data_IF_636662707642
#
_entry.id   IF_636662707642
#
_cell.length_a   1.000
_cell.length_b   1.000
_cell.length_c   1.000
_cell.angle_alpha   90.00
_cell.angle_beta   90.00
_cell.angle_gamma   90.00
#
_symmetry.space_group_name_H-M   'P 1'
#
loop_
_entity.id
_entity.type
_entity.pdbx_description
1 polymer ?
#
# COMPACT_ATOMS: atom_id res chain seq x y z
N UNK A 1 0.11 32.28 4.79
CA UNK A 1 0.96 31.69 3.84
C UNK A 1 -0.02 30.45 3.40
N UNK A 2 0.51 29.92 2.23
CA UNK A 2 -0.10 28.86 1.70
C UNK A 2 -0.24 27.68 2.42
N UNK A 3 -0.93 26.86 2.89
CA UNK A 3 -1.09 26.07 3.62
C UNK A 3 -0.64 24.74 2.81
N UNK A 4 0.41 24.54 3.23
CA UNK A 4 1.83 23.18 2.63
C UNK A 4 0.26 21.90 2.33
N UNK A 5 0.49 21.42 1.31
CA UNK A 5 -0.32 20.19 0.73
C UNK A 5 0.06 19.13 1.57
N UNK A 6 -0.63 18.20 2.18
CA UNK A 6 -0.43 17.19 3.19
C UNK A 6 0.53 15.76 2.02
N UNK A 7 1.33 15.38 3.10
CA UNK A 7 1.68 14.38 2.26
C UNK A 7 1.07 13.39 1.83
N UNK A 8 1.33 12.16 0.51
CA UNK A 8 0.55 11.44 0.13
C UNK A 8 -0.02 10.67 1.48
N UNK A 9 1.03 9.92 2.26
CA UNK A 9 0.39 8.79 3.60
C UNK A 9 -0.40 9.62 4.32
N UNK A 10 0.04 11.29 4.95
CA UNK A 10 -1.25 11.50 5.83
C UNK A 10 -2.78 11.56 5.31
N UNK A 11 -2.54 11.90 3.73
CA UNK A 11 -3.62 12.19 3.24
C UNK A 11 -4.46 10.46 3.17
N UNK A 12 -3.69 9.62 3.24
CA UNK A 12 -4.34 8.32 2.78
C UNK A 12 -4.85 7.82 4.42
N UNK A 13 -4.01 7.95 5.24
CA UNK A 13 -4.07 7.75 7.05
C UNK A 13 -5.62 8.19 7.24
N UNK A 14 -5.90 9.99 6.96
CA UNK A 14 -6.88 10.59 6.53
C UNK A 14 -8.10 9.86 6.23
N UNK A 15 -8.36 9.70 4.79
CA UNK A 15 -9.49 9.12 4.16
C UNK A 15 -9.57 7.40 4.67
N UNK A 16 -8.71 6.40 5.51
CA UNK A 16 -8.76 5.41 5.60
C UNK A 16 -9.62 5.13 7.17
N UNK A 17 -8.73 6.17 8.07
CA UNK A 17 -9.79 7.02 9.03
C UNK A 17 -10.94 7.15 9.67
N UNK A 18 -11.57 7.93 8.41
CA UNK A 18 -12.19 8.58 8.11
C UNK A 18 -13.60 7.69 7.54
N UNK A 19 -13.10 6.67 6.68
CA UNK A 19 -13.89 5.15 6.49
C UNK A 19 -14.16 4.72 7.62
N UNK A 20 -12.89 4.47 8.25
CA UNK A 20 -13.48 3.40 9.66
C UNK A 20 -14.30 3.84 10.32
N UNK A 21 -14.56 4.92 10.79
CA UNK A 21 -15.55 5.92 11.64
C UNK A 21 -17.13 5.79 10.85
N UNK A 22 -17.04 5.44 9.49
CA UNK A 22 -18.09 5.70 8.88
C UNK A 22 -18.93 4.38 8.94
N UNK A 23 -17.91 2.84 8.94
CA UNK A 23 -17.95 1.79 8.91
C UNK A 23 -18.57 1.54 9.82
N UNK A 24 -17.95 1.90 11.28
CA UNK A 24 -18.39 1.79 12.80
C UNK A 24 -19.80 2.11 13.08
N UNK A 25 -20.07 3.61 12.50
CA UNK A 25 -20.94 3.67 12.55
C UNK A 25 -22.30 3.55 11.90
N UNK A 26 -22.26 2.50 10.77
CA UNK A 26 -22.84 2.42 9.54
C UNK A 26 -23.51 3.50 8.68
N UNK A 27 -22.83 4.65 8.50
CA UNK A 27 -23.11 5.80 8.06
C UNK A 27 -22.80 6.02 6.61
N UNK A 28 -23.38 6.08 5.45
CA UNK A 28 -23.23 6.31 4.21
C UNK A 28 -22.69 7.43 4.20
N UNK A 29 -22.87 8.59 4.42
CA UNK A 29 -22.14 9.98 4.56
C UNK A 29 -22.09 10.98 5.29
N UNK A 30 -21.39 11.53 5.18
CA UNK A 30 -20.74 12.57 6.24
C UNK A 30 -21.68 12.97 7.54
N UNK A 31 -22.98 13.37 7.05
CA UNK A 31 -24.11 14.31 7.69
C UNK A 31 -24.84 13.05 9.02
N UNK A 32 -24.63 11.92 8.15
CA UNK A 32 -25.36 10.36 8.64
C UNK A 32 -24.16 10.28 9.92
N UNK A 33 -22.49 10.49 9.35
CA UNK A 33 -21.49 10.13 10.01
C UNK A 33 -21.82 11.32 11.44
N UNK A 34 -22.08 12.19 11.68
CA UNK A 34 -21.74 13.98 12.04
C UNK A 34 -23.03 13.08 12.94
N UNK A 35 -23.82 12.96 12.91
CA UNK A 35 -25.51 12.99 13.64
C UNK A 35 -25.29 11.39 14.52
N UNK A 36 -24.56 10.26 14.10
CA UNK A 36 -24.61 9.44 14.79
C UNK A 36 -23.49 9.38 15.56
N UNK A 37 -22.40 9.79 15.54
CA UNK A 37 -21.24 10.38 16.52
C UNK A 37 -21.87 10.94 17.59
N UNK A 38 -22.35 12.32 17.01
CA UNK A 38 -23.49 13.01 18.26
C UNK A 38 -24.29 12.65 19.22
N UNK A 39 -24.85 11.52 18.46
CA UNK A 39 -25.68 10.51 19.51
C UNK A 39 -24.61 9.70 20.56
N UNK A 40 -23.82 8.98 20.11
CA UNK A 40 -22.70 8.33 20.68
C UNK A 40 -22.48 9.18 21.90
N UNK A 41 -21.86 10.60 21.56
CA UNK A 41 -20.93 11.61 22.47
C UNK A 41 -21.77 11.65 23.39
N UNK A 42 -22.91 12.15 23.24
CA UNK A 42 -24.22 13.03 24.07
C UNK A 42 -24.20 12.99 25.24
N UNK A 43 -23.88 13.94 25.99
CA UNK A 43 -23.55 13.88 27.75
C UNK A 43 -22.76 13.42 27.88
N UNK A 44 -21.49 12.91 27.00
CA UNK A 44 -20.04 12.53 27.33
C UNK A 44 -18.96 13.93 26.99
N UNK A 45 -19.56 14.86 26.00
CA UNK A 45 -18.46 15.38 25.61
C UNK A 45 -19.10 17.11 25.49
N UNK A 46 -18.20 18.27 26.02
CA UNK A 46 -18.62 19.58 26.35
C UNK A 46 -19.15 20.18 24.24
N UNK A 47 -18.14 19.59 23.43
CA UNK A 47 -18.68 19.88 22.37
C UNK A 47 -18.15 18.60 21.16
N UNK A 48 -19.20 18.43 20.51
CA UNK A 48 -19.29 16.82 19.43
C UNK A 48 -18.35 17.48 17.73
N UNK A 49 -17.73 16.88 17.65
CA UNK A 49 -17.35 17.14 15.76
C UNK A 49 -18.45 16.99 15.02
N UNK A 50 -18.66 18.23 14.57
CA UNK A 50 -20.07 18.84 13.22
C UNK A 50 -19.45 17.79 12.30
N UNK A 51 -20.45 18.21 11.11
CA UNK A 51 -20.83 17.72 9.78
C UNK A 51 -19.04 18.82 8.85
N UNK A 52 -19.28 19.35 9.25
CA UNK A 52 -18.53 20.67 8.46
C UNK A 52 -16.82 20.39 9.04
N UNK A 53 -16.38 19.64 10.33
CA UNK A 53 -15.46 19.21 11.03
C UNK A 53 -15.22 17.93 9.98
N UNK A 54 -15.69 16.91 10.09
CA UNK A 54 -15.57 15.51 9.23
C UNK A 54 -15.61 16.00 7.73
N UNK A 55 -16.13 17.22 7.14
CA UNK A 55 -15.55 17.48 5.99
C UNK A 55 -14.70 18.20 5.33
N UNK A 56 -13.91 18.43 6.37
CA UNK A 56 -12.41 18.70 5.95
C UNK A 56 -11.43 17.85 5.50
N UNK A 57 -11.75 16.30 6.27
CA UNK A 57 -11.31 15.35 5.83
C UNK A 57 -11.55 14.07 5.18
N UNK A 58 -12.19 14.21 4.46
CA UNK A 58 -13.39 13.77 3.12
C UNK A 58 -12.31 13.12 1.91
N UNK A 59 -11.45 14.32 2.01
CA UNK A 59 -10.35 14.21 0.78
C UNK A 59 -8.77 14.25 1.31
N UNK A 60 -8.58 13.61 2.68
CA UNK A 60 -7.44 13.64 3.24
C UNK A 60 -6.73 15.06 3.24
N UNK A 61 -7.53 16.35 2.86
CA UNK A 61 -6.67 17.85 2.89
C UNK A 61 -6.03 18.54 4.28
N UNK A 62 -7.04 18.17 5.59
CA UNK A 62 -7.07 18.12 6.70
C UNK A 62 -6.19 16.56 7.27
N UNK A 63 -5.67 16.57 8.13
CA UNK A 63 -5.71 15.53 9.10
C UNK A 63 -6.16 15.88 10.58
N UNK A 64 -6.63 15.08 11.34
CA UNK A 64 -7.85 15.05 12.45
C UNK A 64 -6.05 15.80 13.35
N UNK A 65 -6.14 16.09 14.40
CA UNK A 65 -5.03 15.82 15.28
C UNK A 65 -5.64 15.35 16.58
N UNK A 66 -4.08 14.60 17.33
CA UNK A 66 -4.24 13.70 17.75
C UNK A 66 -5.05 14.14 18.78
N UNK A 67 -5.42 14.90 19.25
CA UNK A 67 -7.02 14.80 19.93
C UNK A 67 -7.93 14.91 19.59
N UNK A 68 -8.26 15.01 17.97
CA UNK A 68 -9.60 14.71 18.02
C UNK A 68 -9.36 13.00 17.55
N UNK A 69 -8.14 12.54 16.78
CA UNK A 69 -8.08 10.92 16.86
C UNK A 69 -8.72 9.81 17.95
N UNK A 70 -7.64 11.39 19.31
CA UNK A 70 -7.96 9.70 20.77
C UNK A 70 -9.12 10.35 21.05
N UNK A 71 -10.04 11.70 20.99
CA UNK A 71 -11.26 11.74 21.11
C UNK A 71 -12.32 10.80 20.44
N UNK A 72 -12.41 10.51 19.01
CA UNK A 72 -12.93 9.77 18.42
C UNK A 72 -12.58 8.24 18.56
N UNK A 73 -11.54 8.05 18.87
CA UNK A 73 -11.28 6.47 19.37
C UNK A 73 -11.85 6.09 20.51
N UNK A 74 -12.21 7.00 21.31
CA UNK A 74 -12.83 6.59 22.91
C UNK A 74 -14.25 6.00 22.24
N UNK A 75 -15.29 6.65 21.36
CA UNK A 75 -16.37 6.30 20.94
C UNK A 75 -16.46 5.37 19.72
N UNK A 76 -15.40 5.13 19.22
CA UNK A 76 -15.00 4.56 17.71
C UNK A 76 -13.81 3.65 17.74
N UNK A 77 -13.70 2.58 18.79
CA UNK A 77 -12.76 1.79 19.31
C UNK A 77 -11.47 1.49 17.89
N UNK A 78 -10.91 1.56 17.45
CA UNK A 78 -9.87 1.08 16.37
C UNK A 78 -9.73 2.05 15.46
N UNK A 79 -10.59 3.27 14.93
CA UNK A 79 -10.14 4.43 14.31
C UNK A 79 -8.36 4.65 14.33
N UNK A 80 -7.85 5.06 15.64
CA UNK A 80 -6.78 5.61 16.22
C UNK A 80 -5.88 4.26 15.38
N UNK A 81 -6.15 3.21 15.59
CA UNK A 81 -5.19 2.09 15.16
C UNK A 81 -5.39 1.90 13.22
N UNK A 82 -6.49 2.16 12.44
CA UNK A 82 -6.54 2.50 11.19
C UNK A 82 -5.80 3.97 10.87
N UNK A 83 -6.07 5.17 11.71
CA UNK A 83 -5.36 6.24 11.32
C UNK A 83 -2.96 5.66 11.35
N UNK A 84 -3.08 5.15 12.24
CA UNK A 84 -1.50 4.88 12.90
C UNK A 84 -0.78 4.06 12.20
N UNK A 85 -1.77 2.63 11.61
CA UNK A 85 -1.11 1.01 11.07
C UNK A 85 -1.50 0.88 9.64
N UNK A 86 -2.82 1.54 9.65
CA UNK A 86 -3.63 1.17 8.08
C UNK A 86 -4.89 0.00 8.79
N UNK A 87 -5.81 -0.02 7.52
CA UNK A 87 -6.55 -1.22 7.26
C UNK A 87 -6.83 -2.57 8.17
N UNK A 88 -7.55 -2.53 8.56
CA UNK A 88 -7.62 -4.05 9.39
C UNK A 88 -8.02 -4.86 8.98
N UNK A 89 -7.64 -6.42 9.37
CA UNK A 89 -7.96 -7.68 9.22
C UNK A 89 -8.62 -8.08 10.47
N UNK A 90 -10.49 -8.53 10.34
CA UNK A 90 -10.89 -9.21 11.31
C UNK A 90 -10.78 -8.33 12.66
N UNK A 91 -10.54 -7.45 12.27
CA UNK A 91 -10.11 -6.55 13.65
C UNK A 91 -8.13 -6.56 14.27
N UNK A 92 -7.48 -7.50 13.11
CA UNK A 92 -6.53 -7.55 13.72
C UNK A 92 -5.62 -6.25 13.14
N UNK A 93 -4.76 -5.77 13.73
CA UNK A 93 -3.99 -4.83 13.79
C UNK A 93 -2.75 -5.40 12.72
N UNK A 94 -2.66 -4.33 11.64
CA UNK A 94 -1.69 -4.75 10.96
C UNK A 94 -0.47 -3.58 10.01
N UNK A 95 0.24 -3.74 9.79
CA UNK A 95 1.56 -2.53 9.56
C UNK A 95 1.12 -2.19 8.13
N UNK A 96 0.35 -1.54 7.59
CA UNK A 96 -0.01 -1.48 6.09
C UNK A 96 0.81 -0.22 5.96
N UNK A 97 1.14 0.91 6.53
CA UNK A 97 1.45 2.26 6.52
C UNK A 97 3.04 2.08 6.36
N UNK A 98 3.87 1.36 7.33
CA UNK A 98 4.99 0.76 7.40
C UNK A 98 5.30 -0.12 6.36
N UNK A 99 4.76 -0.83 5.91
CA UNK A 99 4.95 -1.90 4.84
C UNK A 99 5.06 -0.84 3.33
N UNK A 100 4.19 -0.19 3.55
CA UNK A 100 3.80 0.82 2.00
C UNK A 100 4.86 1.76 1.86
N UNK A 101 5.38 2.14 2.88
CA UNK A 101 5.88 3.53 2.85
C UNK A 101 7.09 4.15 4.32
N UNK A 102 7.26 3.24 4.86
CA UNK A 102 7.61 3.20 6.08
C UNK A 102 9.31 3.16 5.91
N UNK A 103 10.42 3.39 6.54
CA UNK A 103 11.70 3.16 6.53
C UNK A 103 12.14 1.85 6.53
N UNK A 104 13.10 1.44 5.93
CA UNK A 104 13.81 -0.18 5.71
C UNK A 104 13.81 -0.69 7.17
N UNK A 105 13.58 -0.29 8.01
CA UNK A 105 13.72 -0.82 9.30
C UNK A 105 12.30 -1.76 9.74
N UNK A 106 10.88 -0.48 9.63
CA UNK A 106 9.92 -0.65 9.25
C UNK A 106 9.11 -1.43 8.62
N UNK A 107 9.88 -1.46 7.44
CA UNK A 107 9.65 -2.61 6.19
C UNK A 107 9.34 -4.02 6.80
N UNK A 108 10.96 -4.10 7.38
CA UNK A 108 10.98 -5.23 8.21
C UNK A 108 10.20 -6.01 8.99
N UNK A 109 9.85 -4.70 9.76
CA UNK A 109 8.89 -5.22 11.16
C UNK A 109 7.62 -5.56 10.53
N UNK A 110 7.31 -5.38 9.39
CA UNK A 110 5.93 -5.50 8.93
C UNK A 110 6.20 -6.98 7.87
N UNK A 111 7.44 -7.83 7.65
CA UNK A 111 7.69 -8.77 7.32
C UNK A 111 7.31 -10.01 8.09
N UNK A 112 8.46 -9.48 9.33
CA UNK A 112 8.16 -10.40 10.63
C UNK A 112 6.74 -10.87 11.42
N UNK A 113 5.80 -9.63 11.27
CA UNK A 113 4.47 -9.61 12.06
C UNK A 113 3.68 -10.03 10.91
N UNK A 114 4.20 -11.06 9.61
CA UNK A 114 3.28 -11.60 9.06
C UNK A 114 3.04 -13.24 9.43
N UNK A 115 3.97 -13.63 9.44
CA UNK A 115 4.25 -15.30 10.50
C UNK A 115 5.73 -15.07 11.04
N UNK A 116 5.23 -14.78 12.42
CA UNK A 116 6.50 -14.42 13.27
C UNK A 116 7.08 -15.81 13.67
N UNK A 117 6.72 -17.09 14.14
CA UNK A 117 6.92 -18.14 14.35
C UNK A 117 8.03 -18.90 12.82
N UNK A 118 7.75 -18.26 11.87
CA UNK A 118 8.28 -19.04 10.58
C UNK A 118 9.26 -17.68 9.85
N UNK A 119 8.51 -16.86 9.75
CA UNK A 119 9.18 -16.42 8.75
C UNK A 119 10.32 -14.89 10.08
N UNK A 120 9.79 -14.92 11.40
CA UNK A 120 10.50 -14.27 12.15
C UNK A 120 12.30 -15.23 12.62
N UNK A 121 12.01 -16.54 12.77
CA UNK A 121 13.11 -17.35 12.64
C UNK A 121 13.89 -17.00 11.94
N UNK A 122 13.46 -17.14 10.48
CA UNK A 122 14.17 -17.23 8.73
C UNK A 122 15.03 -16.04 8.62
N UNK A 123 14.21 -14.81 9.74
CA UNK A 123 15.41 -13.14 9.91
C UNK A 123 16.36 -13.52 10.58
N UNK A 124 15.75 -14.04 11.99
CA UNK A 124 16.58 -13.99 12.91
C UNK A 124 18.18 -14.84 12.87
N UNK A 125 17.68 -16.31 11.77
CA UNK A 125 18.29 -16.98 11.28
C UNK A 125 19.60 -16.26 9.86
N UNK A 126 19.66 -15.46 9.75
CA UNK A 126 19.72 -14.61 8.89
C UNK A 126 19.59 -15.23 7.45
N UNK A 127 18.53 -15.74 7.09
CA UNK A 127 18.12 -16.57 6.06
C UNK A 127 18.27 -15.52 4.84
N UNK A 128 18.64 -16.41 3.49
CA UNK A 128 18.74 -15.47 2.25
C UNK A 128 17.42 -14.33 1.81
N UNK A 129 16.89 -13.50 1.30
CA UNK A 129 16.04 -12.29 0.79
C UNK A 129 15.34 -13.47 0.27
N UNK A 130 15.74 -14.23 -0.93
CA UNK A 130 14.42 -14.27 -1.91
C UNK A 130 14.17 -15.86 -0.76
N UNK A 131 14.64 -16.70 0.22
CA UNK A 131 13.96 -17.52 0.81
C UNK A 131 12.65 -17.36 1.64
N UNK A 132 13.01 -16.44 2.05
CA UNK A 132 11.89 -15.52 3.14
C UNK A 132 10.87 -15.09 2.14
N UNK A 133 11.23 -14.35 1.04
CA UNK A 133 10.24 -13.83 -0.36
C UNK A 133 9.28 -15.07 -0.94
N UNK A 134 10.21 -16.02 -1.05
CA UNK A 134 9.12 -16.97 -1.49
C UNK A 134 8.30 -17.39 -0.49
N UNK A 135 8.70 -17.96 0.69
CA UNK A 135 8.02 -18.41 1.66
C UNK A 135 6.47 -17.67 1.78
N UNK A 136 6.81 -16.33 1.66
CA UNK A 136 5.47 -15.16 1.61
C UNK A 136 4.87 -15.44 0.42
N UNK A 137 5.37 -15.16 -1.06
CA UNK A 137 5.01 -14.92 -1.96
C UNK A 137 3.88 -16.39 -2.45
N UNK A 138 5.19 -18.09 -1.56
CA UNK A 138 4.08 -19.16 -1.86
C UNK A 138 2.77 -19.55 -1.24
N UNK A 139 2.25 -18.77 -0.40
CA UNK A 139 1.23 -18.18 1.06
C UNK A 139 0.17 -17.65 -0.37
N UNK A 140 0.09 -16.87 -1.89
CA UNK A 140 -0.31 -17.11 -2.53
C UNK A 140 -1.24 -18.27 -3.37
N UNK A 141 -0.29 -19.25 -3.40
CA UNK A 141 -0.72 -20.65 -3.59
C UNK A 141 -0.80 -20.50 -5.27
N UNK A 142 0.21 -19.94 -5.97
CA UNK A 142 0.38 -19.58 -7.49
C UNK A 142 2.21 -20.48 -7.54
N UNK A 143 2.29 -21.52 -8.28
CA UNK A 143 3.78 -21.89 -8.46
C UNK A 143 4.67 -21.07 -8.74
N UNK A 144 5.36 -20.79 -8.50
CA UNK A 144 6.67 -20.00 -8.31
C UNK A 144 7.34 -19.89 -9.75
N UNK A 145 7.35 -21.44 -10.95
CA UNK A 145 7.75 -21.86 -12.26
C UNK A 145 6.44 -20.79 -13.05
N UNK A 146 4.90 -21.18 -12.27
CA UNK A 146 3.74 -20.26 -13.46
C UNK A 146 4.12 -19.02 -13.47
N UNK A 147 4.57 -18.18 -12.31
CA UNK A 147 4.81 -16.87 -12.13
C UNK A 147 5.76 -16.19 -12.78
N UNK A 148 6.80 -16.99 -12.67
CA UNK A 148 8.78 -17.24 -14.08
C UNK A 148 7.90 -17.13 -15.16
N UNK A 149 7.55 -17.91 -15.45
CA UNK A 149 6.58 -18.11 -17.11
C UNK A 149 6.31 -16.93 -17.51
N UNK A 150 4.87 -17.06 -16.79
CA UNK A 150 4.32 -15.87 -16.94
C UNK A 150 4.82 -14.58 -17.24
N UNK A 151 5.74 -14.13 -16.58
CA UNK A 151 6.87 -12.51 -16.50
C UNK A 151 7.44 -12.70 -18.14
N UNK A 152 8.14 -14.06 -18.25
CA UNK A 152 8.81 -13.93 -19.23
C UNK A 152 8.64 -14.02 -20.85
N UNK A 153 6.90 -14.39 -20.54
CA UNK A 153 6.57 -14.86 -21.55
C UNK A 153 5.43 -13.62 -22.12
N UNK A 154 5.09 -13.15 -21.29
CA UNK A 154 3.58 -11.94 -20.98
C UNK A 154 4.15 -10.70 -21.11
N UNK A 155 5.28 -10.44 -20.35
CA UNK A 155 5.83 -9.04 -19.53
C UNK A 155 5.23 -8.86 -18.24
N UNK A 156 4.73 -7.62 -18.43
CA UNK A 156 4.18 -6.78 -17.07
C UNK A 156 3.05 -6.70 -17.35
N UNK A 157 2.18 -7.49 -17.63
CA UNK A 157 0.26 -6.44 -17.84
C UNK A 157 -0.31 -6.51 -16.44
N UNK A 158 -0.74 -5.28 -16.09
CA UNK A 158 -1.92 -5.41 -14.97
C UNK A 158 -3.39 -5.68 -15.46
N UNK A 159 -3.85 -6.54 -15.78
CA UNK A 159 -4.78 -7.24 -16.79
C UNK A 159 -4.88 -8.74 -16.18
N UNK A 160 -6.20 -9.27 -16.89
CA UNK A 160 -6.24 -11.36 -17.04
C UNK A 160 -5.20 -11.53 -17.22
N UNK A 161 -4.84 -11.73 -18.19
CA UNK A 161 -3.16 -12.34 -18.92
C UNK A 161 -2.44 -12.11 -18.00
N UNK A 162 -2.21 -11.60 -16.70
CA UNK A 162 -1.06 -11.82 -15.38
C UNK A 162 -1.49 -13.17 -14.91
N UNK A 163 -0.56 -14.08 -14.17
CA UNK A 163 -1.03 -15.55 -13.49
C UNK A 163 -1.10 -14.88 -12.32
N UNK A 164 -0.78 -14.01 -11.69
CA UNK A 164 -1.71 -13.59 -10.73
C UNK A 164 -2.83 -13.61 -10.25
N UNK A 165 -3.28 -12.73 -11.35
CA UNK A 165 -4.53 -11.85 -11.96
C UNK A 165 -5.53 -12.91 -12.34
N UNK A 166 -5.33 -13.65 -12.91
CA UNK A 166 -6.26 -14.72 -13.51
C UNK A 166 -6.11 -15.75 -12.52
N UNK A 167 -4.84 -16.06 -11.13
CA UNK A 167 -5.33 -16.87 -10.37
C UNK A 167 -6.23 -16.53 -9.45
N UNK A 168 -6.53 -15.04 -9.17
CA UNK A 168 -7.35 -14.57 -7.93
C UNK A 168 -8.59 -14.50 -8.64
N UNK A 169 -9.04 -13.79 -9.84
CA UNK A 169 -10.03 -13.50 -10.23
C UNK A 169 -11.21 -15.25 -10.67
N UNK A 170 -10.22 -16.27 -11.03
CA UNK A 170 -10.99 -17.20 -11.20
C UNK A 170 -10.81 -17.97 -9.68
N UNK A 171 -10.78 -17.79 -8.72
CA UNK A 171 -11.38 -18.24 -7.55
C UNK A 171 -9.88 -19.21 -6.64
N UNK A 172 -9.10 -19.35 -7.28
CA UNK A 172 -8.18 -20.52 -7.38
C UNK A 172 -6.99 -19.69 -6.17
N UNK A 173 -7.05 -18.38 -5.74
CA UNK A 173 -6.31 -18.38 -4.79
C UNK A 173 -6.99 -17.12 -3.99
N UNK A 174 -7.16 -17.19 -2.53
CA UNK A 174 -7.25 -16.19 -1.53
C UNK A 174 -6.53 -15.07 -0.74
N UNK A 175 -6.53 -14.19 -1.35
CA UNK A 175 -5.76 -12.98 -0.84
C UNK A 175 -6.56 -12.49 0.07
N UNK A 176 -5.85 -12.46 1.56
CA UNK A 176 -6.08 -11.62 2.77
C UNK A 176 -6.06 -10.62 2.67
N UNK A 177 -6.23 -9.35 3.63
CA UNK A 177 -5.41 -8.17 3.48
C UNK A 177 -4.33 -8.53 4.80
N UNK A 178 -3.72 -9.38 5.46
CA UNK A 178 -3.19 -9.83 5.94
C UNK A 178 -1.91 -10.00 5.12
N UNK A 179 -2.00 -10.66 3.93
CA UNK A 179 -0.91 -11.28 2.94
C UNK A 179 -0.69 -10.25 2.12
N UNK A 180 -0.99 -9.46 1.58
CA UNK A 180 -1.24 -7.88 0.84
C UNK A 180 -0.42 -7.31 1.51
N UNK A 181 -0.36 -6.94 2.87
CA UNK A 181 0.68 -6.15 3.53
C UNK A 181 2.23 -7.11 3.62
N UNK A 182 1.88 -8.02 3.63
CA UNK A 182 3.36 -9.04 3.49
C UNK A 182 4.00 -8.75 2.09
N UNK A 183 3.05 -8.69 1.38
CA UNK A 183 3.78 -8.92 -0.43
C UNK A 183 3.96 -7.34 -0.40
N UNK A 184 3.37 -6.15 0.19
CA UNK A 184 4.04 -5.14 -0.40
C UNK A 184 5.06 -4.83 0.62
N UNK A 185 5.31 -5.54 1.67
CA UNK A 185 6.69 -5.24 2.40
C UNK A 185 7.87 -6.12 1.64
N UNK A 186 7.46 -7.28 1.36
CA UNK A 186 9.05 -7.68 0.55
C UNK A 186 8.89 -6.93 -0.69
N UNK A 187 7.62 -6.89 -1.52
CA UNK A 187 8.28 -6.41 -2.55
C UNK A 187 9.22 -4.73 -2.47
N UNK A 188 8.48 -4.05 -1.32
CA UNK A 188 9.39 -3.13 -0.98
C UNK A 188 11.05 -3.74 -0.41
N UNK A 189 10.85 -4.32 0.03
CA UNK A 189 12.31 -4.45 0.25
C UNK A 189 13.22 -4.94 -0.86
N UNK A 190 12.73 -5.81 -1.78
CA UNK A 190 13.15 -6.12 -3.26
C UNK A 190 13.69 -4.62 -3.70
N UNK A 191 13.41 -3.47 -3.67
CA UNK A 191 13.38 -1.90 -4.36
C UNK A 191 15.00 -1.73 -3.36
N UNK A 192 14.63 -1.58 -1.95
CA UNK A 192 15.52 -1.38 -1.53
C UNK A 192 16.84 -2.05 -1.39
N UNK A 193 16.93 -3.37 -1.57
CA UNK A 193 18.12 -3.57 -1.74
C UNK A 193 18.50 -4.46 -2.91
N UNK A 194 17.55 -4.05 -4.18
CA UNK A 194 17.79 -3.81 -5.35
C UNK A 194 17.53 -5.39 -6.17
N UNK A 195 17.01 -6.47 -5.36
CA UNK A 195 16.87 -7.86 -5.85
C UNK A 195 15.79 -8.90 -5.71
N UNK A 196 15.46 -8.90 -6.64
CA UNK A 196 13.97 -9.87 -6.86
C UNK A 196 12.74 -8.33 -7.68
N UNK A 197 13.36 -7.48 -8.16
CA UNK A 197 12.22 -6.22 -8.24
C UNK A 197 11.28 -6.75 -9.42
N UNK A 198 11.97 -7.56 -10.40
CA UNK A 198 11.07 -7.90 -11.53
C UNK A 198 9.92 -8.98 -11.07
N UNK A 199 10.59 -9.67 -10.54
CA UNK A 199 10.00 -10.98 -9.80
C UNK A 199 8.73 -10.27 -8.68
N UNK A 200 8.79 -9.97 -7.69
CA UNK A 200 8.05 -8.74 -6.76
C UNK A 200 7.53 -7.82 -7.66
N UNK A 201 7.76 -7.03 -8.70
CA UNK A 201 6.58 -6.34 -9.49
C UNK A 201 5.90 -6.87 -10.63
N UNK A 202 5.88 -7.96 -11.31
CA UNK A 202 4.93 -9.09 -12.06
C UNK A 202 3.85 -9.23 -10.77
N UNK A 203 4.10 -9.60 -9.46
CA UNK A 203 3.16 -10.21 -8.28
C UNK A 203 2.41 -9.03 -8.05
N UNK A 204 3.15 -8.08 -8.11
CA UNK A 204 1.99 -6.94 -7.46
C UNK A 204 1.02 -6.04 -8.76
N UNK A 205 1.72 -6.36 -10.15
CA UNK A 205 1.00 -5.77 -11.23
C UNK A 205 -0.22 -6.88 -10.75
N UNK A 206 -0.42 -8.36 -11.04
CA UNK A 206 -1.37 -8.98 -10.86
C UNK A 206 -2.38 -8.75 -9.79
N UNK A 207 -1.64 -8.08 -8.39
CA UNK A 207 -2.85 -7.63 -7.31
C UNK A 207 -3.47 -6.68 -7.33
N UNK A 208 -2.79 -5.60 -8.62
CA UNK A 208 -3.33 -4.01 -8.79
C UNK A 208 -4.61 -4.16 -9.53
N UNK A 209 -4.61 -5.56 -10.30
CA UNK A 209 -5.96 -5.59 -10.90
C UNK A 209 -7.00 -5.72 -10.60
N UNK A 210 -7.03 -6.18 -9.32
CA UNK A 210 -8.71 -6.68 -8.80
C UNK A 210 -8.35 -6.79 -7.28
N UNK A 211 -7.47 -7.84 -6.67
CA UNK A 211 -7.26 -7.97 -5.53
C UNK A 211 -6.87 -6.78 -4.28
N UNK A 212 -6.02 -6.03 -4.91
CA UNK A 212 -5.70 -4.28 -3.69
C UNK A 212 -7.11 -3.76 -4.02
N UNK A 213 -8.01 -3.63 -5.28
CA UNK A 213 -9.46 -3.09 -4.73
C UNK A 213 -10.40 -3.70 -4.05
N UNK A 214 -10.74 -4.79 -4.15
CA UNK A 214 -11.68 -5.56 -3.44
C UNK A 214 -11.12 -5.66 -1.77
N UNK A 215 -10.31 -5.77 -1.34
CA UNK A 215 -9.28 -5.31 0.10
C UNK A 215 -9.56 -4.12 0.50
N UNK A 216 -9.16 -3.08 -0.39
CA UNK A 216 -9.10 -1.76 -0.11
C UNK A 216 -10.14 -0.58 -0.15
N UNK A 217 -11.00 -0.81 -1.41
CA UNK A 217 -11.94 -0.42 -1.09
C UNK A 217 -13.25 -0.19 -0.25
N UNK A 218 -12.86 -1.12 0.86
CA UNK A 218 -13.76 -0.37 2.38
C UNK A 218 -13.24 0.91 3.07
N UNK A 219 -12.05 1.36 2.37
CA UNK A 219 -11.08 2.41 3.46
C UNK A 219 -11.09 3.26 2.10
N UNK A 220 -11.82 3.23 0.83
CA UNK A 220 -11.50 4.16 -0.44
C UNK A 220 -10.46 4.62 -0.32
N UNK A 221 -9.63 3.76 -0.21
CA UNK A 221 -8.06 3.62 -0.78
C UNK A 221 -7.11 3.80 -1.95
N UNK A 222 -7.97 2.42 -2.22
CA UNK A 222 -7.35 1.70 -3.52
C UNK A 222 -6.72 1.85 -4.57
N UNK A 223 -7.32 2.68 -5.24
CA UNK A 223 -7.19 3.57 -6.30
C UNK A 223 -5.86 4.54 -6.21
N UNK A 224 -5.46 5.15 -4.77
CA UNK A 224 -4.42 5.74 -4.45
C UNK A 224 -3.21 4.91 -4.42
N UNK A 225 -3.55 3.61 -3.55
CA UNK A 225 -2.52 3.01 -3.34
C UNK A 225 -2.04 1.93 -4.39
N UNK A 226 -2.95 1.93 -5.74
CA UNK A 226 -2.46 1.23 -7.00
C UNK A 226 -1.78 2.49 -7.66
N UNK A 227 -2.02 3.72 -7.74
CA UNK A 227 -1.34 4.86 -8.56
C UNK A 227 0.02 4.43 -8.04
N UNK A 228 0.13 4.85 -6.55
CA UNK A 228 1.22 5.24 -5.63
C UNK A 228 2.28 3.88 -6.07
N UNK A 229 1.80 2.89 -6.02
CA UNK A 229 2.54 1.73 -6.38
C UNK A 229 3.23 1.18 -8.01
N UNK A 230 2.31 1.74 -8.78
CA UNK A 230 2.71 1.85 -10.29
C UNK A 230 3.64 2.65 -10.36
N UNK A 231 3.45 3.78 -10.05
CA UNK A 231 4.42 5.10 -10.10
C UNK A 231 6.09 4.51 -9.36
N UNK A 232 5.69 4.02 -8.33
CA UNK A 232 7.23 3.23 -7.91
C UNK A 232 7.72 2.00 -8.51
N UNK A 233 6.59 0.94 -8.97
CA UNK A 233 6.98 -0.11 -9.70
C UNK A 233 7.94 0.88 -11.06
N UNK A 234 7.45 1.51 -11.72
CA UNK A 234 7.73 1.94 -13.03
C UNK A 234 9.44 2.73 -12.60
N UNK A 235 9.45 3.56 -11.39
CA UNK A 235 10.67 4.10 -11.24
C UNK A 235 11.67 3.12 -10.62
N UNK A 236 11.61 2.25 -10.04
CA UNK A 236 12.32 0.97 -9.66
C UNK A 236 12.60 0.06 -10.86
N UNK A 237 12.08 0.14 -12.44
CA UNK A 237 12.88 -0.21 -13.26
C UNK A 237 13.35 0.12 -14.69
N UNK A 238 13.05 1.52 -14.51
CA UNK A 238 14.32 2.64 -14.61
C UNK A 238 15.37 2.59 -13.93
N UNK A 239 15.56 2.85 -12.74
CA UNK A 239 16.57 2.82 -12.04
C UNK A 239 17.55 1.21 -11.98
N UNK A 240 16.85 -0.03 -12.63
CA UNK A 240 17.57 -1.32 -13.01
C UNK A 240 18.15 -0.93 -14.39
N UNK A 241 17.40 -0.53 -15.11
CA UNK A 241 17.62 0.07 -16.26
C UNK A 241 19.47 0.57 -16.46
N UNK A 242 18.90 2.16 -16.13
CA UNK A 242 20.46 2.86 -15.64
C UNK A 242 21.04 1.81 -15.03
N UNK A 243 21.15 1.41 -13.79
CA UNK A 243 22.15 0.27 -13.32
C UNK A 243 22.73 -0.75 -14.32
N UNK A 244 21.97 -1.10 -15.07
CA UNK A 244 22.26 -2.05 -16.24
C UNK A 244 23.19 -1.73 -17.14
N UNK A 245 22.61 -0.47 -17.78
CA UNK A 245 23.65 0.65 -18.84
C UNK A 245 24.55 1.04 -18.90
N UNK A 246 25.16 1.71 -17.00
CA UNK A 246 26.12 1.96 -16.62
C UNK A 246 27.51 0.82 -15.80
N UNK A 247 26.83 -0.42 -16.05
CA UNK A 247 27.70 -1.57 -15.52
C UNK A 247 27.72 -2.19 -17.09
N UNK A 248 27.12 -1.89 -18.30
CA UNK A 248 27.50 -2.82 -19.78
C UNK A 248 28.16 -1.48 -20.52
N UNK A 249 28.31 -0.60 -19.73
CA UNK A 249 29.03 0.75 -20.90
C UNK A 249 28.21 1.30 -22.03
N UNK A 250 27.08 1.16 -22.31
CA UNK A 250 26.14 1.68 -22.59
C UNK A 250 24.77 2.50 -22.04
N UNK A 251 26.26 3.85 -22.44
CA UNK A 251 25.80 4.97 -22.45
C UNK A 251 24.55 5.51 -23.33
N UNK A 252 23.67 5.77 -23.60
CA UNK A 252 22.80 6.07 -24.06
C UNK A 252 23.42 7.34 -24.19
N UNK A 253 23.33 7.73 -25.40
CA UNK A 253 23.91 8.98 -25.77
C UNK A 253 22.31 9.82 -26.15
N UNK A 254 22.33 10.18 -24.89
CA UNK A 254 21.24 11.64 -25.00
C UNK A 254 22.40 12.88 -25.00
N UNK A 255 22.19 13.23 -26.80
CA UNK A 255 22.50 14.88 -26.94
C UNK A 255 23.23 14.28 -28.05
N UNK A 256 22.76 14.72 -29.28
CA UNK A 256 22.43 15.04 -30.32
C UNK A 256 21.04 15.41 -31.46
N UNK A 257 20.81 16.51 -30.58
CA UNK A 257 19.96 17.53 -30.92
C UNK A 257 20.57 18.88 -30.33
N UNK A 258 21.18 19.51 -30.69
CA UNK A 258 21.86 20.91 -30.92
C UNK A 258 22.93 20.59 -32.25
N UNK A 259 22.26 20.89 -33.39
CA UNK A 259 23.24 21.38 -34.25
C UNK A 259 22.55 22.35 -35.31
N UNK A 260 22.25 23.14 -34.67
CA UNK A 260 21.61 24.44 -35.25
C UNK A 260 22.78 25.00 -35.55
N UNK A 261 23.12 25.44 -36.88
CA UNK A 261 23.82 25.50 -37.38
C UNK A 261 23.21 27.32 -37.58
N UNK A 262 24.22 28.35 -37.00
CA UNK A 262 23.59 30.12 -37.69
C UNK A 262 24.56 30.32 -38.94
N UNK A 263 23.71 29.80 -39.70
CA UNK A 263 23.35 30.94 -40.75
C UNK A 263 22.85 32.22 -40.72
N UNK A 264 24.15 32.82 -41.16
CA UNK A 264 23.98 34.99 -41.34
C UNK A 264 24.68 35.54 -40.86
#
# INVERSE_FOLDING_TARGET
MAAKKPSFFAQMRTIAWLHEAQRQTGATGLTSLANRYAKLTEGKLKATLAQREFKQYAHGKSAPSDDTAKEVEQFLPGTLAVFCLGPQDGGKLLPFWQALGGDPECVQIAIETFDQERIGAMMAESAPFYDIMMEIVGRLGVPEEEILQGMLKGGFPADESNVVAAAYLNGTVTISLRLLVALIAVWRRSIEINTEVPFMGYVMFGLMHKAIYDLLDPWDIAKHIVTYMNDLINRSFLRLVAIHNRATGKIASADEDDAVEPTA
#
